data_IF_437773255496
#
_entry.id   IF_437773255496
#
_cell.length_a   1.000
_cell.length_b   1.000
_cell.length_c   1.000
_cell.angle_alpha   90.00
_cell.angle_beta   90.00
_cell.angle_gamma   90.00
#
_symmetry.space_group_name_H-M   'P 1'
#
loop_
_entity.id
_entity.type
_entity.pdbx_description
1 polymer ?
#
# COMPACT_ATOMS: atom_id res chain seq x y z
N UNK A 1 18.35 -60.74 -40.10
CA UNK A 1 19.16 -60.85 -38.57
C UNK A 1 18.87 -59.34 -37.92
N UNK A 2 18.71 -59.38 -36.71
CA UNK A 2 17.83 -60.34 -35.90
C UNK A 2 16.40 -59.77 -34.80
N UNK A 3 15.55 -60.38 -35.29
CA UNK A 3 14.80 -61.27 -34.06
C UNK A 3 14.51 -60.52 -32.89
N UNK A 4 13.94 -60.19 -31.78
CA UNK A 4 12.69 -61.55 -31.99
C UNK A 4 11.69 -60.64 -30.31
N UNK A 5 10.39 -61.10 -30.09
CA UNK A 5 9.56 -61.54 -29.06
C UNK A 5 8.33 -61.01 -29.10
N UNK A 6 7.42 -62.42 -29.40
CA UNK A 6 6.77 -62.97 -28.75
C UNK A 6 5.52 -61.95 -28.18
N UNK A 7 4.12 -61.52 -28.73
CA UNK A 7 2.95 -62.66 -28.06
C UNK A 7 2.92 -62.67 -26.47
N UNK A 8 1.73 -62.14 -26.40
CA UNK A 8 0.63 -62.70 -25.26
C UNK A 8 -0.93 -62.01 -25.57
N UNK A 9 -1.52 -62.52 -26.29
CA UNK A 9 -3.16 -62.13 -26.29
C UNK A 9 -3.90 -62.66 -25.33
N UNK A 10 -5.08 -62.38 -25.11
CA UNK A 10 -6.50 -62.87 -23.91
C UNK A 10 -7.21 -61.97 -23.26
N UNK A 11 -8.33 -60.96 -23.20
CA UNK A 11 -9.89 -62.00 -23.72
C UNK A 11 -10.56 -60.50 -23.56
N UNK A 12 -11.08 -60.73 -24.52
CA UNK A 12 -12.83 -60.41 -24.97
C UNK A 12 -13.28 -59.88 -24.53
N UNK A 13 -14.09 -58.50 -24.81
CA UNK A 13 -15.37 -58.47 -24.62
C UNK A 13 -16.10 -57.20 -25.03
N UNK A 14 -17.27 -57.50 -26.71
CA UNK A 14 -18.16 -56.99 -26.99
C UNK A 14 -18.00 -55.32 -27.33
N UNK A 15 -18.36 -55.17 -28.73
CA UNK A 15 -18.40 -54.22 -29.33
C UNK A 15 -20.02 -53.49 -29.60
N UNK A 16 -20.42 -52.61 -28.39
CA UNK A 16 -21.68 -52.51 -28.79
C UNK A 16 -22.46 -51.49 -29.93
N UNK A 17 -23.39 -51.29 -30.31
CA UNK A 17 -24.20 -50.71 -31.55
C UNK A 17 -23.14 -49.07 -31.54
N UNK A 18 -23.22 -48.65 -32.71
CA UNK A 18 -23.78 -47.69 -33.25
C UNK A 18 -24.02 -46.39 -32.06
N UNK A 19 -23.67 -45.23 -31.71
CA UNK A 19 -24.32 -44.20 -31.48
C UNK A 19 -23.47 -43.11 -32.23
N UNK A 20 -23.87 -42.27 -32.62
CA UNK A 20 -23.62 -40.82 -33.09
C UNK A 20 -22.74 -39.83 -32.03
N UNK A 21 -22.04 -39.70 -32.47
CA UNK A 21 -20.97 -38.54 -31.38
C UNK A 21 -21.72 -37.67 -31.81
N UNK A 22 -22.49 -36.86 -30.50
CA UNK A 22 -22.77 -35.34 -30.41
C UNK A 22 -21.22 -34.29 -30.35
N UNK A 23 -21.14 -33.36 -30.64
CA UNK A 23 -19.60 -32.70 -30.36
C UNK A 23 -20.59 -32.10 -29.29
N UNK A 24 -19.15 -31.88 -28.50
CA UNK A 24 -19.41 -30.94 -27.28
C UNK A 24 -19.74 -29.88 -27.36
N UNK A 25 -21.34 -29.14 -26.30
CA UNK A 25 -21.33 -28.10 -26.34
C UNK A 25 -20.35 -27.34 -26.24
N UNK A 26 -20.26 -25.80 -26.72
CA UNK A 26 -19.52 -25.16 -26.36
C UNK A 26 -19.39 -24.22 -25.15
N UNK A 27 -18.63 -24.50 -24.27
CA UNK A 27 -18.60 -24.24 -22.39
C UNK A 27 -18.66 -22.53 -23.24
N UNK A 28 -19.54 -21.99 -21.62
CA UNK A 28 -19.77 -20.44 -21.94
C UNK A 28 -19.19 -19.49 -22.68
N UNK A 29 -19.17 -18.86 -23.50
CA UNK A 29 -18.10 -18.14 -24.05
C UNK A 29 -17.86 -16.71 -23.10
N UNK A 30 -16.20 -16.66 -22.78
CA UNK A 30 -16.12 -15.61 -21.87
C UNK A 30 -16.87 -14.57 -22.66
N UNK A 31 -17.60 -13.38 -21.90
CA UNK A 31 -18.30 -12.47 -21.85
C UNK A 31 -17.54 -11.75 -22.01
N UNK A 32 -17.42 -11.29 -23.07
CA UNK A 32 -17.21 -9.79 -23.73
C UNK A 32 -17.06 -8.65 -22.27
N UNK A 33 -16.63 -8.90 -21.50
CA UNK A 33 -16.42 -7.88 -20.26
C UNK A 33 -16.43 -6.43 -20.76
N UNK A 34 -17.19 -5.34 -20.98
CA UNK A 34 -16.61 -4.09 -21.19
C UNK A 34 -15.85 -3.19 -19.97
N UNK A 35 -14.62 -3.11 -21.18
CA UNK A 35 -13.32 -2.58 -20.09
C UNK A 35 -13.79 -1.22 -19.57
N UNK A 36 -14.84 -0.63 -19.72
CA UNK A 36 -15.29 0.65 -19.87
C UNK A 36 -15.07 0.91 -17.90
N UNK A 37 -14.52 1.63 -17.37
CA UNK A 37 -14.12 1.88 -15.79
C UNK A 37 -14.07 0.95 -15.68
N UNK A 38 -12.65 0.04 -15.60
CA UNK A 38 -12.17 -1.46 -15.19
C UNK A 38 -10.66 -1.08 -14.94
N UNK A 39 -10.00 -1.72 -13.62
CA UNK A 39 -8.75 -1.43 -13.46
C UNK A 39 -7.98 -2.87 -13.92
N UNK A 40 -6.66 -2.58 -14.60
CA UNK A 40 -6.03 -3.57 -15.18
C UNK A 40 -4.82 -2.92 -14.39
N UNK A 41 -3.64 -4.26 -14.51
CA UNK A 41 -1.81 -3.30 -14.62
C UNK A 41 -0.85 -3.79 -15.49
N UNK A 42 -0.45 -2.74 -15.55
CA UNK A 42 1.08 -2.38 -16.32
C UNK A 42 2.60 -2.22 -16.24
N UNK A 43 3.15 -2.83 -16.52
CA UNK A 43 4.54 -2.80 -16.51
C UNK A 43 5.19 -1.20 -16.72
N UNK A 44 6.65 -1.20 -16.10
CA UNK A 44 7.40 0.07 -16.64
C UNK A 44 7.71 0.27 -17.76
N UNK A 45 7.11 0.04 -18.86
CA UNK A 45 7.47 0.14 -20.39
C UNK A 45 5.88 0.96 -21.02
N UNK A 46 4.59 0.76 -20.13
CA UNK A 46 3.56 0.61 -20.13
C UNK A 46 2.78 -0.45 -20.85
N UNK A 47 3.41 -1.94 -21.02
CA UNK A 47 2.88 -2.67 -21.38
C UNK A 47 1.80 -2.83 -20.54
N UNK A 48 0.63 -3.65 -21.04
CA UNK A 48 -0.51 -4.36 -20.17
C UNK A 48 -0.13 -5.22 -19.57
N UNK A 49 0.39 -5.70 -18.70
CA UNK A 49 0.61 -7.13 -17.92
C UNK A 49 -0.95 -8.00 -17.39
N UNK A 50 -1.50 -7.12 -16.93
CA UNK A 50 -2.83 -7.56 -16.66
C UNK A 50 -4.32 -7.24 -17.27
N UNK A 51 -5.35 -7.70 -17.85
CA UNK A 51 -6.00 -6.80 -18.90
C UNK A 51 -7.20 -5.99 -17.75
N UNK A 52 -7.66 -4.67 -18.14
CA UNK A 52 -8.27 -4.11 -17.70
C UNK A 52 -9.76 -4.76 -17.24
N UNK A 53 -10.64 -5.10 -16.34
CA UNK A 53 -11.38 -6.18 -16.21
C UNK A 53 -11.94 -6.41 -14.66
N UNK A 54 -11.21 -5.46 -13.71
CA UNK A 54 -11.45 -5.01 -12.40
C UNK A 54 -12.13 -4.32 -11.90
N UNK A 55 -13.60 -4.34 -10.85
CA UNK A 55 -14.01 -3.25 -10.35
C UNK A 55 -12.83 -2.47 -9.83
N UNK A 56 -12.43 -2.86 -8.89
CA UNK A 56 -11.26 -2.03 -8.15
C UNK A 56 -9.60 -3.37 -7.64
N UNK A 57 -8.98 -3.17 -7.64
CA UNK A 57 -7.53 -3.36 -7.16
C UNK A 57 -7.17 -2.56 -6.30
N UNK A 58 -5.75 -3.35 -4.97
CA UNK A 58 -4.95 -2.32 -4.56
C UNK A 58 -3.59 -2.83 -5.02
N UNK A 59 -2.75 -1.97 -5.13
CA UNK A 59 -1.36 -1.85 -5.42
C UNK A 59 -0.83 -3.65 -4.90
N UNK A 60 -0.23 -3.91 -6.12
CA UNK A 60 0.94 -5.04 -5.36
C UNK A 60 1.44 -5.12 -4.19
N UNK A 61 1.62 -6.22 -3.21
CA UNK A 61 2.34 -5.81 -2.10
C UNK A 61 2.87 -7.72 -1.87
N UNK A 62 4.03 -8.15 -1.37
CA UNK A 62 4.81 -9.09 -1.05
C UNK A 62 4.20 -10.29 -2.47
N UNK A 63 4.18 -10.16 -3.39
CA UNK A 63 3.95 -10.63 -4.98
C UNK A 63 2.23 -10.90 -5.45
N UNK A 64 1.48 -10.16 -4.34
CA UNK A 64 0.47 -10.49 -4.87
C UNK A 64 -0.44 -9.10 -5.08
N UNK A 65 -1.69 -9.34 -5.48
CA UNK A 65 -2.66 -7.60 -6.04
C UNK A 65 -4.14 -7.95 -4.91
N UNK A 66 -4.19 -7.46 -4.42
CA UNK A 66 -5.87 -7.84 -3.70
C UNK A 66 -7.16 -7.14 -5.07
N UNK A 67 -7.94 -7.58 -5.06
CA UNK A 67 -8.94 -7.69 -6.03
C UNK A 67 -10.28 -7.84 -5.83
N UNK A 68 -11.55 -7.23 -6.16
CA UNK A 68 -12.52 -7.52 -6.12
C UNK A 68 -13.14 -7.95 -7.27
N UNK A 69 -13.72 -9.13 -7.45
CA UNK A 69 -14.46 -9.92 -8.52
C UNK A 69 -16.01 -10.15 -7.77
N UNK A 70 -17.21 -9.73 -8.59
CA UNK A 70 -18.34 -9.47 -8.30
C UNK A 70 -18.04 -8.85 -6.70
N UNK A 71 -18.70 -9.25 -5.49
CA UNK A 71 -18.94 -8.50 -4.19
C UNK A 71 -17.78 -9.30 -3.04
N UNK A 72 -16.62 -9.90 -4.09
CA UNK A 72 -15.48 -10.04 -3.03
C UNK A 72 -14.43 -10.11 -3.31
N UNK A 73 -13.71 -9.91 -2.55
CA UNK A 73 -12.09 -9.74 -2.19
C UNK A 73 -11.34 -11.15 -2.68
N UNK A 74 -10.54 -11.07 -3.77
CA UNK A 74 -9.39 -12.31 -3.75
C UNK A 74 -8.10 -11.56 -4.12
N UNK A 75 -6.61 -12.60 -4.55
CA UNK A 75 -5.64 -11.97 -4.63
C UNK A 75 -5.09 -12.57 -5.92
N UNK A 76 -4.51 -11.73 -6.94
CA UNK A 76 -3.95 -12.37 -8.17
C UNK A 76 -2.73 -12.17 -7.92
N UNK A 77 -1.95 -13.38 -8.84
CA UNK A 77 -0.35 -12.83 -9.05
C UNK A 77 0.14 -11.53 -9.96
N UNK A 78 1.02 -11.95 -10.05
CA UNK A 78 2.03 -10.86 -11.05
C UNK A 78 1.56 -11.16 -12.77
N UNK A 79 1.05 -12.39 -12.78
CA UNK A 79 0.20 -12.72 -13.95
C UNK A 79 -1.05 -12.68 -14.46
N UNK A 80 -1.64 -12.15 -13.20
CA UNK A 80 -2.78 -12.28 -13.54
C UNK A 80 -3.99 -13.18 -13.28
N UNK A 81 -3.13 -14.27 -12.58
CA UNK A 81 -4.06 -15.71 -12.38
C UNK A 81 -4.29 -15.07 -10.62
N UNK A 82 -5.97 -15.62 -10.46
CA UNK A 82 -6.39 -15.59 -9.07
C UNK A 82 -5.69 -16.66 -8.06
N UNK A 83 -4.03 -16.27 -7.83
CA UNK A 83 -3.40 -17.25 -6.09
C UNK A 83 -4.59 -17.71 -5.28
N UNK A 84 -5.64 -16.31 -4.71
CA UNK A 84 -6.95 -16.66 -3.72
C UNK A 84 -7.98 -16.46 -4.03
N UNK A 85 -8.48 -17.17 -4.75
CA UNK A 85 -10.31 -17.02 -4.43
C UNK A 85 -10.79 -15.85 -3.95
N UNK A 86 -11.79 -15.01 -4.48
CA UNK A 86 -12.51 -14.38 -4.09
C UNK A 86 -13.44 -14.54 -3.14
N UNK A 87 -13.32 -14.49 -2.09
CA UNK A 87 -14.04 -15.29 -0.59
C UNK A 87 -14.39 -13.79 0.40
N UNK A 88 -13.56 -13.60 0.36
CA UNK A 88 -13.58 -12.35 1.40
C UNK A 88 -14.45 -10.85 1.69
N UNK A 89 -14.81 -10.76 2.89
CA UNK A 89 -16.00 -9.40 2.40
C UNK A 89 -14.97 -8.07 1.71
N UNK A 90 -13.73 -8.05 2.65
CA UNK A 90 -12.48 -7.27 3.04
C UNK A 90 -11.58 -7.38 2.93
N UNK A 91 -10.36 -7.34 2.33
CA UNK A 91 -8.84 -7.66 2.17
C UNK A 91 -7.75 -6.29 2.31
N UNK A 92 -6.93 -6.01 3.07
CA UNK A 92 -5.65 -5.29 2.58
C UNK A 92 -4.72 -6.06 2.17
N UNK A 93 -3.94 -5.02 1.17
CA UNK A 93 -2.54 -5.73 0.67
C UNK A 93 -2.04 -6.98 2.03
N UNK A 94 -0.89 -7.63 1.20
CA UNK A 94 -0.03 -8.18 2.38
C UNK A 94 1.14 -7.34 2.79
N UNK A 95 1.07 -7.61 4.30
CA UNK A 95 2.09 -6.65 4.67
C UNK A 95 2.88 -7.77 5.80
N UNK A 96 4.08 -7.51 5.90
CA UNK A 96 4.80 -8.87 7.16
C UNK A 96 4.61 -10.33 6.88
N UNK A 97 4.24 -10.78 5.51
CA UNK A 97 4.01 -12.28 5.12
C UNK A 97 2.35 -12.50 5.11
N UNK A 98 1.88 -11.16 5.47
CA UNK A 98 0.12 -11.76 6.03
C UNK A 98 -0.49 -10.89 5.38
N UNK A 99 -2.13 -11.15 5.38
CA UNK A 99 -3.21 -10.18 4.79
C UNK A 99 -4.20 -9.98 6.00
N UNK A 100 -4.63 -8.84 6.10
CA UNK A 100 -5.72 -8.92 7.02
C UNK A 100 -6.95 -8.96 5.96
N UNK A 101 -8.07 -9.91 6.48
CA UNK A 101 -9.37 -10.26 5.79
C UNK A 101 -10.34 -9.90 6.78
N UNK A 102 -11.77 -9.49 6.22
CA UNK A 102 -13.04 -9.54 6.72
C UNK A 102 -13.70 -10.95 6.19
N UNK A 103 -14.30 -11.68 7.39
CA UNK A 103 -15.09 -12.55 7.01
C UNK A 103 -16.65 -12.60 8.26
N UNK A 104 -17.55 -11.98 7.23
CA UNK A 104 -19.01 -12.25 7.46
C UNK A 104 -18.60 -10.91 9.08
N UNK A 105 -17.84 -9.77 8.80
CA UNK A 105 -18.21 -8.94 9.54
C UNK A 105 -16.33 -8.91 10.87
N UNK A 106 -16.27 -10.10 11.16
CA UNK A 106 -14.88 -10.31 11.45
C UNK A 106 -13.17 -10.58 11.18
N UNK A 107 -12.51 -9.75 11.37
CA UNK A 107 -11.17 -9.59 10.94
C UNK A 107 -10.23 -10.78 11.51
N UNK A 108 -9.83 -11.24 10.42
CA UNK A 108 -8.20 -12.33 10.71
C UNK A 108 -7.52 -12.30 10.07
N UNK A 109 -6.28 -13.19 9.91
CA UNK A 109 -5.17 -12.80 8.94
C UNK A 109 -5.21 -14.60 8.03
N UNK A 110 -4.92 -13.87 6.56
CA UNK A 110 -4.22 -15.20 5.71
C UNK A 110 -2.49 -15.52 5.52
N UNK A 111 -2.07 -16.04 4.72
CA UNK A 111 -0.73 -16.64 4.45
C UNK A 111 -1.23 -16.08 2.90
N UNK A 112 -0.02 -15.81 2.06
CA UNK A 112 0.01 -15.69 0.71
C UNK A 112 -0.59 -17.22 0.37
N UNK A 113 -0.83 -18.51 0.68
CA UNK A 113 -1.70 -19.66 0.24
C UNK A 113 -2.91 -19.47 0.19
N UNK A 114 -3.63 -18.27 1.21
CA UNK A 114 -4.89 -18.07 1.40
C UNK A 114 -5.04 -18.80 2.39
N UNK A 115 -4.52 -19.36 3.47
CA UNK A 115 -5.05 -20.45 4.35
C UNK A 115 -4.83 -19.57 5.60
N UNK A 116 -5.97 -19.38 6.39
CA UNK A 116 -6.14 -18.93 7.92
C UNK A 116 -5.11 -19.00 8.79
N UNK A 117 -4.10 -17.91 9.12
CA UNK A 117 -3.06 -18.10 10.17
C UNK A 117 -3.64 -17.43 11.46
N UNK A 118 -4.30 -16.81 11.58
CA UNK A 118 -5.56 -16.17 12.66
C UNK A 118 -7.21 -16.33 12.31
N UNK A 119 -7.94 -17.27 12.78
CA UNK A 119 -9.09 -16.68 12.78
C UNK A 119 -10.09 -15.29 13.07
N UNK A 120 -10.83 -15.53 12.03
CA UNK A 120 -11.43 -14.17 12.17
C UNK A 120 -12.44 -14.32 13.25
N UNK A 121 -11.88 -13.00 14.41
CA UNK A 121 -12.44 -12.83 15.53
C UNK A 121 -12.63 -11.19 15.84
N UNK A 122 -11.70 -10.86 15.48
CA UNK A 122 -11.62 -9.39 15.61
C UNK A 122 -12.77 -8.55 14.81
N UNK A 123 -12.89 -7.36 16.20
CA UNK A 123 -13.64 -5.97 15.37
C UNK A 123 -13.38 -5.64 14.43
N UNK A 124 -11.95 -4.97 14.60
CA UNK A 124 -11.17 -4.52 13.21
C UNK A 124 -9.13 -5.11 13.81
N UNK A 125 -8.90 -4.96 12.57
CA UNK A 125 -7.51 -5.44 12.21
C UNK A 125 -6.61 -4.36 11.26
N UNK A 126 -5.33 -3.68 11.50
CA UNK A 126 -4.66 -2.95 10.84
C UNK A 126 -3.27 -3.87 9.84
N UNK A 127 -2.54 -3.93 8.92
CA UNK A 127 -1.72 -4.70 8.38
C UNK A 127 -0.76 -4.84 9.24
N UNK A 128 -0.01 -5.98 9.03
CA UNK A 128 1.22 -6.22 10.28
C UNK A 128 2.14 -4.97 9.58
N UNK A 129 3.02 -4.60 10.60
CA UNK A 129 4.43 -3.93 10.48
C UNK A 129 5.25 -4.54 11.10
N UNK A 130 6.57 -4.72 10.25
CA UNK A 130 7.85 -5.13 10.83
C UNK A 130 6.98 -6.79 11.32
N UNK A 131 6.63 -7.26 12.92
CA UNK A 131 6.31 -8.81 13.02
C UNK A 131 4.82 -8.29 13.43
N UNK A 132 4.10 -7.17 14.17
CA UNK A 132 3.23 -6.76 14.98
C UNK A 132 2.09 -6.37 13.96
N UNK A 133 0.73 -6.66 14.78
CA UNK A 133 -0.49 -5.93 14.25
C UNK A 133 -1.43 -5.37 15.30
N UNK A 134 -1.87 -4.42 15.09
CA UNK A 134 -3.24 -3.91 15.62
C UNK A 134 -4.47 -4.72 15.27
N UNK A 135 -4.93 -5.45 16.55
CA UNK A 135 -6.45 -5.78 16.26
C UNK A 135 -7.18 -5.22 17.57
N UNK A 136 -8.43 -5.15 17.05
CA UNK A 136 -9.39 -4.73 17.98
C UNK A 136 -10.85 -5.72 18.58
N UNK A 137 -10.82 -6.25 19.60
CA UNK A 137 -11.83 -6.77 20.12
C UNK A 137 -12.57 -6.04 21.16
N UNK A 138 -13.60 -5.98 21.44
CA UNK A 138 -14.57 -5.39 22.58
C UNK A 138 -14.32 -4.36 22.99
N UNK A 139 -14.08 -2.92 21.51
CA UNK A 139 -13.59 -1.51 21.70
C UNK A 139 -12.14 -1.52 22.48
N UNK A 140 -11.20 -2.57 22.79
CA UNK A 140 -9.98 -2.25 23.09
C UNK A 140 -8.94 -2.70 22.18
N UNK A 141 -8.07 -2.37 21.46
CA UNK A 141 -6.89 -2.46 20.94
C UNK A 141 -5.72 -3.38 21.77
N UNK A 142 -5.36 -4.39 21.13
CA UNK A 142 -4.15 -5.12 21.45
C UNK A 142 -3.08 -5.12 20.22
N UNK A 143 -1.79 -5.72 20.54
CA UNK A 143 -0.93 -5.60 19.61
C UNK A 143 -0.47 -7.63 20.00
N UNK A 144 -0.55 -7.96 18.67
CA UNK A 144 -0.66 -9.77 18.68
C UNK A 144 0.72 -9.95 17.19
N UNK A 145 1.24 -10.39 17.43
CA UNK A 145 2.59 -11.55 16.73
C UNK A 145 1.61 -12.27 15.55
N UNK A 146 2.62 -12.63 14.61
CA UNK A 146 1.83 -13.50 13.37
C UNK A 146 1.27 -14.57 14.03
N UNK A 147 1.12 -15.08 15.25
CA UNK A 147 0.70 -16.24 15.58
C UNK A 147 -0.52 -15.69 16.34
N UNK A 148 -1.15 -14.83 16.32
CA UNK A 148 -2.27 -14.32 17.01
C UNK A 148 -2.10 -14.11 18.15
N UNK A 149 -0.58 -14.00 19.42
CA UNK A 149 -0.33 -14.33 20.44
C UNK A 149 -0.38 -12.78 20.96
N UNK A 150 -0.92 -12.56 21.79
CA UNK A 150 -1.17 -11.21 22.15
C UNK A 150 -0.04 -10.56 23.38
N UNK A 151 0.52 -9.85 22.99
CA UNK A 151 1.71 -8.85 23.36
C UNK A 151 1.21 -7.88 24.27
N UNK A 152 0.57 -7.15 24.23
CA UNK A 152 -0.01 -6.09 25.10
C UNK A 152 -1.04 -5.87 24.67
N UNK A 153 -2.29 -5.47 25.61
CA UNK A 153 -3.37 -5.28 25.11
C UNK A 153 -4.15 -4.09 26.37
N UNK A 154 -5.12 -3.67 25.87
CA UNK A 154 -6.46 -3.42 27.01
C UNK A 154 -5.87 -1.63 26.43
N UNK A 155 -5.97 -0.95 25.59
CA UNK A 155 -5.63 -0.09 24.71
C UNK A 155 -6.90 1.04 24.25
N UNK A 156 -6.91 1.83 24.57
CA UNK A 156 -7.82 2.67 23.54
C UNK A 156 -7.89 2.97 22.28
N UNK A 157 -6.47 3.11 21.66
CA UNK A 157 -6.15 2.49 20.18
C UNK A 157 -4.62 2.53 20.10
N UNK A 158 -4.35 2.16 19.19
CA UNK A 158 -2.51 1.54 19.04
C UNK A 158 -2.34 2.29 17.67
N UNK A 159 -0.94 2.51 17.36
CA UNK A 159 -0.07 2.83 16.13
C UNK A 159 0.27 1.31 15.19
N UNK A 160 0.63 1.58 14.14
CA UNK A 160 1.72 0.42 13.79
C UNK A 160 3.15 0.33 13.87
N UNK A 161 3.87 -0.56 14.17
CA UNK A 161 5.19 -0.89 14.92
C UNK A 161 5.88 -0.04 14.11
N UNK A 162 7.07 0.24 14.20
CA UNK A 162 8.05 1.24 13.31
C UNK A 162 9.38 1.07 14.66
N UNK A 163 10.73 0.63 13.91
CA UNK A 163 11.56 0.73 14.91
C UNK A 163 11.55 0.19 16.45
N UNK A 164 11.00 -1.17 16.17
CA UNK A 164 10.41 -1.65 17.24
C UNK A 164 10.14 -1.71 18.64
N UNK A 165 9.08 -0.49 17.86
CA UNK A 165 8.28 0.56 18.92
C UNK A 165 6.96 0.76 18.37
N UNK A 166 5.90 0.29 19.37
CA UNK A 166 4.69 0.13 19.09
C UNK A 166 3.88 1.50 20.08
N UNK A 167 3.03 2.68 19.22
CA UNK A 167 2.60 3.57 19.70
C UNK A 167 1.44 3.06 20.50
N UNK A 168 1.05 3.29 21.56
CA UNK A 168 -0.18 3.14 22.62
C UNK A 168 -0.85 4.23 23.03
N UNK A 169 -2.09 3.99 23.13
CA UNK A 169 -3.23 4.70 23.61
C UNK A 169 -3.72 4.74 24.65
N UNK A 170 -3.82 5.22 25.84
CA UNK A 170 -4.46 4.83 26.65
C UNK A 170 -6.21 5.82 26.67
N UNK A 171 -6.42 6.20 28.14
CA UNK A 171 -7.61 6.71 28.37
C UNK A 171 -7.83 8.48 27.53
N UNK A 172 -6.66 8.83 27.34
CA UNK A 172 -6.42 10.21 27.24
C UNK A 172 -5.17 10.52 26.08
N UNK A 173 -4.03 9.97 26.11
CA UNK A 173 -2.55 10.28 26.11
C UNK A 173 -2.05 9.10 25.31
N UNK A 174 -0.87 9.37 24.40
CA UNK A 174 -0.08 8.16 24.04
C UNK A 174 1.09 8.47 24.16
N UNK A 175 1.30 6.76 24.01
CA UNK A 175 3.34 6.79 24.34
C UNK A 175 3.56 5.80 23.58
N UNK A 176 4.59 5.03 24.02
CA UNK A 176 5.12 3.92 23.44
C UNK A 176 5.53 2.31 23.50
N UNK A 177 5.17 1.64 23.81
CA UNK A 177 6.07 0.33 23.95
C UNK A 177 7.17 -0.68 23.39
N UNK A 178 8.04 -1.46 23.54
CA UNK A 178 8.56 -2.31 22.67
C UNK A 178 8.06 -3.32 22.36
N UNK A 179 9.00 -4.46 21.95
CA UNK A 179 8.13 -5.50 21.24
C UNK A 179 8.00 -7.09 22.15
N UNK A 180 8.05 -6.70 23.35
CA UNK A 180 7.97 -7.68 25.08
C UNK A 180 6.66 -6.46 25.19
N UNK A 181 6.23 -5.56 24.61
CA UNK A 181 4.84 -4.88 25.25
C UNK A 181 5.17 -4.37 26.49
N UNK A 182 6.24 -3.91 27.00
CA UNK A 182 6.86 -3.30 27.95
C UNK A 182 6.84 -1.44 27.49
N UNK A 183 6.36 -0.72 28.27
CA UNK A 183 5.85 1.01 28.28
C UNK A 183 7.81 1.12 28.03
N UNK A 184 8.17 2.33 26.92
CA UNK A 184 9.39 2.65 27.07
C UNK A 184 9.54 3.93 26.76
N UNK A 185 8.23 4.68 26.50
CA UNK A 185 7.62 6.20 26.55
C UNK A 185 6.77 6.23 26.98
N UNK A 186 6.38 6.53 28.44
CA UNK A 186 5.25 7.25 28.99
C UNK A 186 4.06 8.01 27.98
N UNK A 187 2.82 7.41 28.17
CA UNK A 187 1.80 8.21 27.53
C UNK A 187 2.00 9.64 28.28
N UNK A 188 2.09 10.21 27.49
CA UNK A 188 2.56 12.06 27.50
C UNK A 188 1.91 12.64 26.52
N UNK A 189 1.89 12.34 25.66
CA UNK A 189 1.44 13.18 24.43
C UNK A 189 -0.10 12.95 23.87
N UNK A 190 -0.65 14.20 23.48
CA UNK A 190 -1.79 14.30 22.88
C UNK A 190 -2.14 13.44 21.28
N UNK A 191 -1.12 13.50 20.67
CA UNK A 191 -1.38 12.27 19.26
C UNK A 191 0.50 11.88 19.34
N UNK A 192 0.78 10.61 18.66
CA UNK A 192 1.95 9.87 18.28
C UNK A 192 1.89 9.04 17.06
N UNK A 193 2.50 9.33 16.32
CA UNK A 193 2.74 8.66 14.90
C UNK A 193 3.65 7.34 15.05
N UNK A 194 3.88 6.10 13.99
CA UNK A 194 5.07 5.20 14.17
C UNK A 194 6.27 5.56 13.65
N UNK A 195 7.36 5.10 14.53
CA UNK A 195 8.68 5.92 14.11
C UNK A 195 9.28 5.26 12.67
N UNK A 196 9.31 5.94 11.54
CA UNK A 196 10.41 5.74 10.55
C UNK A 196 11.00 5.01 10.30
N UNK A 197 11.37 5.10 9.34
CA UNK A 197 12.75 4.39 8.95
C UNK A 197 14.08 4.82 9.58
N UNK A 198 14.00 6.29 10.11
CA UNK A 198 15.39 6.77 10.57
C UNK A 198 14.90 6.42 12.02
N UNK A 199 14.03 6.01 12.99
CA UNK A 199 13.83 5.91 14.14
C UNK A 199 13.31 6.99 15.00
N UNK A 200 12.56 7.64 14.61
CA UNK A 200 12.01 9.17 14.12
C UNK A 200 10.54 8.91 14.40
N UNK A 201 9.70 9.81 15.01
CA UNK A 201 8.65 9.93 15.52
C UNK A 201 7.69 11.03 15.83
N UNK A 202 6.51 11.60 15.54
CA UNK A 202 6.33 12.68 15.70
C UNK A 202 5.30 12.83 16.56
N UNK A 203 5.21 13.61 17.61
CA UNK A 203 3.90 13.64 18.63
C UNK A 203 3.67 14.95 18.94
N UNK A 204 2.71 15.63 19.42
CA UNK A 204 2.34 16.53 20.01
C UNK A 204 1.68 16.43 21.64
N UNK A 205 2.34 17.58 22.35
CA UNK A 205 1.97 17.95 23.74
C UNK A 205 0.79 18.13 23.84
N UNK A 206 0.23 17.76 25.22
CA UNK A 206 -1.32 18.70 25.84
C UNK A 206 -1.46 19.48 25.60
N UNK A 207 -0.22 20.62 25.72
CA UNK A 207 -0.87 22.09 25.18
C UNK A 207 -0.24 22.55 24.12
N UNK A 208 -0.68 21.68 23.19
CA UNK A 208 -0.47 21.47 20.95
C UNK A 208 0.55 21.47 20.65
N UNK A 209 1.99 21.96 21.56
CA UNK A 209 2.85 22.04 20.64
C UNK A 209 3.75 20.84 20.26
N UNK A 210 4.39 20.75 19.15
CA UNK A 210 4.85 19.77 18.30
C UNK A 210 5.94 19.47 18.86
N UNK A 211 6.41 17.63 18.43
CA UNK A 211 7.52 17.31 19.05
C UNK A 211 7.99 16.34 17.95
N UNK A 212 9.19 15.78 17.99
CA UNK A 212 10.00 14.66 17.52
C UNK A 212 10.51 13.92 18.58
N UNK A 213 10.74 13.01 18.03
CA UNK A 213 11.18 12.01 19.33
C UNK A 213 11.77 10.63 18.69
N UNK A 214 12.96 10.06 19.22
CA UNK A 214 13.52 8.44 18.87
C UNK A 214 13.29 8.10 20.64
N UNK A 215 13.60 6.81 20.16
CA UNK A 215 13.95 6.09 21.49
C UNK A 215 13.70 6.64 22.91
N UNK A 216 15.20 7.20 22.76
CA UNK A 216 15.09 8.26 23.76
C UNK A 216 14.63 8.70 24.50
N UNK A 217 13.22 9.55 23.82
CA UNK A 217 12.12 10.52 24.42
C UNK A 217 13.08 11.73 23.11
N UNK A 218 12.62 12.62 23.13
CA UNK A 218 12.42 14.26 22.36
C UNK A 218 13.94 14.51 22.22
N UNK A 219 13.84 14.50 20.61
CA UNK A 219 14.98 15.29 19.57
C UNK A 219 14.86 16.68 19.84
N UNK A 220 14.00 17.20 19.06
CA UNK A 220 13.39 17.81 19.09
C UNK A 220 12.41 18.77 19.69
N UNK A 221 12.02 19.98 19.80
CA UNK A 221 11.06 21.09 20.33
C UNK A 221 10.48 22.04 18.64
N UNK A 222 9.71 22.32 18.54
CA UNK A 222 9.31 23.39 17.88
C UNK A 222 8.39 24.46 18.19
N UNK A 223 8.30 25.62 18.24
CA UNK A 223 7.55 26.43 19.29
C UNK A 223 6.93 27.46 18.06
N UNK A 224 5.98 27.14 17.81
CA UNK A 224 4.87 27.76 16.85
C UNK A 224 4.14 27.10 15.69
N UNK A 225 3.40 27.93 14.97
CA UNK A 225 2.27 27.27 14.20
C UNK A 225 2.70 26.96 13.01
N UNK A 226 4.23 26.15 12.94
CA UNK A 226 4.75 25.63 11.70
C UNK A 226 4.73 24.50 12.09
N UNK A 227 4.43 23.55 11.14
CA UNK A 227 3.84 21.95 11.33
C UNK A 227 5.15 21.28 10.65
N UNK A 228 6.31 21.01 11.07
CA UNK A 228 6.93 19.74 10.36
C UNK A 228 6.37 18.64 10.03
N UNK A 229 6.87 18.14 8.72
CA UNK A 229 6.26 16.31 8.97
C UNK A 229 7.04 15.59 8.92
N UNK A 230 6.94 14.31 8.76
CA UNK A 230 7.88 13.28 8.91
C UNK A 230 9.54 13.57 7.74
N UNK A 231 10.28 13.47 8.75
CA UNK A 231 11.93 13.70 7.74
C UNK A 231 11.49 12.31 6.92
N UNK A 232 11.88 12.76 5.70
CA UNK A 232 12.15 12.11 4.42
C UNK A 232 13.55 12.49 3.96
N UNK A 233 14.65 11.45 3.40
CA UNK A 233 15.80 11.98 2.47
C UNK A 233 16.55 13.34 3.26
N UNK A 234 16.59 12.94 4.47
CA UNK A 234 16.75 14.65 5.48
C UNK A 234 16.27 15.66 5.51
N UNK A 235 15.34 15.96 5.02
CA UNK A 235 14.10 17.20 5.10
C UNK A 235 12.79 16.74 5.34
N UNK A 236 12.27 17.85 6.38
CA UNK A 236 10.98 17.35 6.52
C UNK A 236 10.21 18.63 5.70
N UNK A 237 8.64 18.28 5.71
CA UNK A 237 7.65 19.81 4.74
C UNK A 237 8.05 20.84 6.50
N UNK A 238 7.43 21.63 5.70
CA UNK A 238 7.21 22.73 6.93
C UNK A 238 6.55 23.69 6.31
N UNK A 239 4.83 23.71 6.91
CA UNK A 239 3.82 24.85 6.71
C UNK A 239 4.77 26.77 7.41
N UNK A 240 4.77 27.43 6.66
CA UNK A 240 5.09 29.28 7.11
C UNK A 240 3.73 29.61 6.36
N UNK A 241 2.84 29.75 7.25
CA UNK A 241 1.62 30.81 7.03
C UNK A 241 1.19 30.65 5.94
N UNK A 242 0.91 29.38 5.51
CA UNK A 242 0.09 28.75 4.26
C UNK A 242 0.53 28.78 3.60
N UNK A 243 1.87 28.36 3.39
CA UNK A 243 3.18 28.06 2.23
C UNK A 243 4.01 26.76 2.94
N UNK A 244 4.13 26.01 2.18
CA UNK A 244 4.74 25.02 2.26
C UNK A 244 6.30 25.08 1.94
N UNK A 245 7.19 24.86 2.38
CA UNK A 245 8.56 24.55 2.28
C UNK A 245 9.07 23.56 2.92
N UNK A 246 10.73 23.37 3.19
CA UNK A 246 11.43 22.24 3.53
C UNK A 246 12.47 22.19 4.30
N UNK A 247 12.27 22.12 5.64
CA UNK A 247 13.31 22.41 6.88
C UNK A 247 14.08 21.09 6.77
N UNK A 248 15.63 21.51 7.43
CA UNK A 248 16.56 20.28 7.85
C UNK A 248 15.67 19.97 9.29
N UNK A 249 16.67 18.81 10.77
CA UNK A 249 16.49 18.76 11.54
C UNK A 249 16.58 19.49 12.35
N UNK A 250 16.86 20.61 12.46
CA UNK A 250 16.98 21.63 13.29
C UNK A 250 15.88 22.71 13.22
N UNK A 251 14.83 22.37 12.25
CA UNK A 251 13.84 23.10 11.53
C UNK A 251 14.60 24.62 10.61
N UNK A 252 15.66 24.58 10.56
CA UNK A 252 16.35 25.39 9.28
C UNK A 252 15.73 25.31 8.29
N UNK A 253 15.25 26.20 7.69
CA UNK A 253 14.47 26.06 5.83
C UNK A 253 15.35 26.41 5.18
N UNK A 254 15.72 24.70 4.32
CA UNK A 254 16.52 24.48 3.32
C UNK A 254 15.94 24.75 1.94
N UNK A 255 14.53 24.73 1.58
CA UNK A 255 13.61 25.18 1.15
C UNK A 255 12.85 26.16 1.17
N UNK A 256 13.14 27.31 0.78
CA UNK A 256 11.98 27.97 1.06
C UNK A 256 10.42 28.00 1.35
N UNK A 257 9.43 28.35 1.95
CA UNK A 257 8.25 28.18 1.97
C UNK A 257 7.60 29.02 0.78
N UNK A 258 7.01 28.65 -0.12
CA UNK A 258 6.94 29.34 -1.08
C UNK A 258 5.73 28.19 -2.17
N UNK A 259 5.46 27.11 -2.09
CA UNK A 259 4.27 26.31 -2.59
C UNK A 259 3.28 26.00 -1.53
N UNK A 260 1.75 25.92 -2.51
CA UNK A 260 0.46 26.14 -1.77
C UNK A 260 0.61 24.58 -1.13
N UNK A 261 1.46 23.25 -1.56
CA UNK A 261 0.99 22.42 -0.48
C UNK A 261 2.57 21.68 -1.14
N UNK A 262 3.07 20.63 -0.72
CA UNK A 262 3.89 19.40 -0.93
C UNK A 262 3.89 18.31 -0.88
N UNK A 263 4.21 17.22 -1.24
CA UNK A 263 4.63 15.92 -0.38
C UNK A 263 6.32 15.51 0.26
N UNK A 264 6.47 14.96 1.27
CA UNK A 264 7.74 14.18 1.20
C UNK A 264 8.41 14.08 0.68
N UNK A 265 9.39 14.35 0.54
CA UNK A 265 10.79 13.69 0.07
C UNK A 265 10.55 12.08 0.10
N UNK A 266 11.02 11.48 -1.31
CA UNK A 266 10.87 10.15 -1.60
C UNK A 266 12.40 9.86 -2.69
N UNK A 267 13.59 9.36 -2.62
CA UNK A 267 14.33 8.99 -3.36
C UNK A 267 14.85 10.48 -4.31
N UNK A 268 14.84 11.17 -3.29
CA UNK A 268 15.17 12.92 -3.27
C UNK A 268 14.85 13.72 -4.03
N UNK A 269 13.49 13.42 -4.07
CA UNK A 269 12.34 14.44 -4.79
C UNK A 269 10.94 14.56 -4.22
N UNK A 270 10.35 15.61 -4.55
CA UNK A 270 9.19 15.60 -3.54
C UNK A 270 8.33 16.51 -4.63
N UNK A 271 7.27 16.25 -4.65
CA UNK A 271 5.98 16.85 -5.31
C UNK A 271 5.92 18.33 -4.69
N UNK A 272 5.65 19.26 -5.55
CA UNK A 272 5.39 20.32 -5.00
C UNK A 272 4.10 20.87 -5.79
N UNK A 273 3.62 21.86 -5.31
CA UNK A 273 2.17 23.03 -5.79
C UNK A 273 2.43 23.83 -5.98
N UNK A 274 1.91 24.74 -6.80
CA UNK A 274 2.28 26.26 -6.93
C UNK A 274 0.80 26.56 -6.55
N UNK A 275 0.55 28.10 -6.00
CA UNK A 275 -0.64 28.81 -6.22
C UNK A 275 -1.73 28.90 -7.58
N UNK A 276 -0.98 28.84 -8.55
CA UNK A 276 -1.91 28.52 -9.59
C UNK A 276 -2.49 26.99 -10.00
N UNK A 277 -1.69 26.23 -9.22
CA UNK A 277 -2.93 25.13 -8.62
C UNK A 277 -2.00 23.35 -9.77
N UNK A 278 -1.13 23.88 -10.07
CA UNK A 278 -0.27 22.66 -10.83
C UNK A 278 0.91 22.18 -10.16
N UNK A 279 1.31 20.80 -10.64
CA UNK A 279 2.39 20.10 -9.67
C UNK A 279 3.45 20.30 -10.75
N UNK A 280 4.52 20.08 -10.08
CA UNK A 280 6.24 19.77 -10.64
C UNK A 280 6.96 19.10 -9.49
N UNK A 281 8.45 19.16 -9.58
CA UNK A 281 9.15 18.48 -8.63
C UNK A 281 9.96 18.80 -8.70
N UNK A 282 10.88 18.83 -7.17
CA UNK A 282 11.72 19.65 -6.94
C UNK A 282 13.29 18.71 -6.29
N UNK A 283 14.21 18.82 -6.01
CA UNK A 283 15.23 17.71 -5.31
C UNK A 283 15.28 18.68 -4.12
N UNK A 284 16.48 17.99 -3.52
CA UNK A 284 16.73 18.25 -2.02
C UNK A 284 17.26 19.62 -1.66
N UNK A 285 18.10 19.97 -2.86
CA UNK A 285 18.36 21.43 -2.70
C UNK A 285 17.64 22.64 -2.92
N UNK A 286 16.27 22.23 -3.37
CA UNK A 286 15.55 23.03 -3.57
C UNK A 286 15.33 23.71 -5.34
N UNK A 287 16.41 22.86 -5.87
CA UNK A 287 16.55 22.99 -7.53
C UNK A 287 15.25 22.30 -8.07
N UNK A 288 14.07 22.88 -9.21
CA UNK A 288 12.93 22.49 -10.06
C UNK A 288 13.94 21.36 -11.04
N UNK A 289 13.53 20.16 -10.44
CA UNK A 289 13.26 19.67 -11.41
C UNK A 289 13.05 18.64 -12.68
N UNK A 290 11.14 19.20 -12.71
CA UNK A 290 10.56 19.17 -13.22
C UNK A 290 9.21 20.64 -12.84
N UNK A 291 9.36 21.56 -13.43
CA UNK A 291 8.79 23.22 -13.63
C UNK A 291 6.97 22.42 -13.68
N UNK A 292 6.59 23.37 -12.62
CA UNK A 292 5.24 22.87 -12.21
C UNK A 292 3.73 22.95 -13.43
N UNK A 293 4.06 22.08 -14.27
CA UNK A 293 3.10 22.06 -15.48
C UNK A 293 1.91 20.99 -15.51
N UNK A 294 1.82 20.35 -14.74
CA UNK A 294 0.90 18.99 -14.23
C UNK A 294 -0.13 19.85 -13.73
N UNK A 295 -1.69 19.72 -14.06
CA UNK A 295 -2.82 19.74 -13.30
C UNK A 295 -2.89 18.89 -12.41
N UNK A 296 -2.53 17.59 -12.04
CA UNK A 296 -2.32 17.00 -11.09
C UNK A 296 -0.74 16.18 -11.37
N UNK A 297 -0.66 14.63 -10.20
CA UNK A 297 0.26 14.20 -10.27
C UNK A 297 0.70 13.50 -8.92
N UNK A 298 1.66 12.57 -8.72
CA UNK A 298 1.35 11.69 -7.17
C UNK A 298 3.00 11.80 -7.22
N UNK A 299 3.72 11.60 -6.59
CA UNK A 299 4.88 11.71 -5.86
C UNK A 299 5.78 9.96 -6.59
N UNK A 300 6.89 10.09 -6.85
CA UNK A 300 7.96 9.02 -7.58
C UNK A 300 7.82 7.70 -6.55
N UNK A 301 7.76 6.65 -7.05
CA UNK A 301 7.58 5.48 -6.96
C UNK A 301 8.43 4.52 -7.75
N UNK A 302 9.31 3.77 -7.22
CA UNK A 302 10.15 2.93 -8.40
C UNK A 302 11.04 3.49 -9.91
N UNK A 303 11.40 5.37 -9.10
CA UNK A 303 11.62 6.15 -10.42
C UNK A 303 10.54 6.73 -11.79
N UNK A 304 9.21 6.49 -11.32
CA UNK A 304 8.09 7.13 -11.64
C UNK A 304 7.30 7.53 -11.41
N UNK A 305 6.54 8.40 -11.78
CA UNK A 305 5.93 9.14 -11.53
C UNK A 305 3.93 9.38 -11.94
N UNK A 306 3.11 9.00 -11.70
CA UNK A 306 1.84 9.51 -12.33
C UNK A 306 1.52 10.53 -12.26
N UNK A 307 1.25 10.80 -13.33
CA UNK A 307 0.84 12.44 -13.76
C UNK A 307 -0.50 12.42 -14.62
N UNK A 308 -1.20 13.67 -14.80
CA UNK A 308 -2.32 13.87 -15.07
C UNK A 308 -2.41 14.82 -16.09
N UNK A 309 -2.47 14.67 -17.74
CA UNK A 309 -2.37 16.15 -18.60
C UNK A 309 -3.84 16.91 -18.41
N UNK A 310 -3.56 18.14 -19.29
CA UNK A 310 -5.20 18.92 -18.92
C UNK A 310 -6.36 18.20 -19.85
N UNK A 311 -6.40 17.20 -20.78
CA UNK A 311 -6.82 16.36 -21.32
C UNK A 311 -7.91 15.69 -20.02
N UNK A 312 -7.31 15.83 -19.25
CA UNK A 312 -7.74 14.42 -17.85
C UNK A 312 -7.08 13.37 -17.92
N UNK A 313 -6.27 12.91 -18.63
CA UNK A 313 -5.61 11.82 -18.55
C UNK A 313 -5.02 11.14 -18.06
N UNK A 314 -4.32 10.38 -17.70
CA UNK A 314 -3.02 9.87 -16.47
C UNK A 314 -2.23 8.84 -17.57
N UNK A 315 -0.56 9.74 -17.41
CA UNK A 315 0.34 8.82 -17.67
C UNK A 315 1.47 8.87 -17.02
N UNK A 316 3.01 7.82 -17.11
CA UNK A 316 3.58 8.05 -16.01
C UNK A 316 4.90 9.00 -16.96
N UNK A 317 5.61 10.05 -15.94
CA UNK A 317 7.27 10.12 -16.30
C UNK A 317 8.16 9.94 -15.28
N UNK A 318 9.60 9.88 -15.88
CA UNK A 318 10.51 9.13 -15.52
C UNK A 318 11.00 11.06 -14.57
N UNK A 319 12.08 10.53 -13.68
CA UNK A 319 13.04 11.76 -12.69
C UNK A 319 13.16 12.75 -13.59
N UNK A 320 13.95 12.64 -15.15
CA UNK A 320 14.05 13.62 -16.45
C UNK A 320 12.45 14.16 -16.35
N UNK A 321 11.49 14.11 -16.35
CA UNK A 321 10.16 14.70 -16.34
C UNK A 321 10.09 14.10 -18.21
N UNK A 322 10.35 13.42 -18.61
CA UNK A 322 10.34 12.44 -19.95
C UNK A 322 8.89 11.69 -19.73
N UNK A 323 7.87 11.98 -20.46
CA UNK A 323 6.21 10.83 -20.43
C UNK A 323 7.59 9.32 -21.21
N UNK A 324 6.84 8.22 -20.56
CA UNK A 324 7.33 6.77 -20.60
C UNK A 324 5.96 6.03 -20.80
N UNK A 325 4.99 6.87 -20.13
CA UNK A 325 3.57 5.96 -20.74
C UNK A 325 3.15 7.25 -20.78
N UNK A 326 2.39 7.12 -21.98
CA UNK A 326 1.30 8.37 -22.92
C UNK A 326 0.51 8.25 -22.46
N UNK A 327 -0.03 9.74 -21.52
CA UNK A 327 -1.23 9.86 -21.26
C UNK A 327 -2.52 9.42 -21.98
N UNK A 328 -3.09 8.07 -21.55
CA UNK A 328 -4.60 7.47 -21.94
C UNK A 328 -5.35 7.04 -20.97
N UNK A 329 -4.55 6.54 -19.37
CA UNK A 329 -6.01 6.14 -18.68
C UNK A 329 -6.95 7.51 -17.69
N UNK A 330 -7.98 6.74 -17.62
CA UNK A 330 -9.31 7.49 -16.37
C UNK A 330 -8.49 8.03 -15.23
N UNK A 331 -7.54 6.78 -14.76
CA UNK A 331 -7.24 7.27 -13.55
C UNK A 331 -5.48 6.20 -13.33
N UNK A 332 -4.41 6.21 -12.84
CA UNK A 332 -3.51 5.54 -12.47
C UNK A 332 -2.93 5.59 -11.00
N UNK A 333 -1.74 4.71 -10.65
CA UNK A 333 -1.46 4.26 -9.41
C UNK A 333 0.04 4.48 -9.35
N UNK A 334 0.68 4.99 -8.37
CA UNK A 334 1.51 4.34 -8.06
C UNK A 334 2.31 2.98 -8.86
N UNK A 335 3.83 2.95 -9.05
CA UNK A 335 4.62 1.40 -9.09
C UNK A 335 4.52 1.02 -8.08
N UNK A 336 4.44 -0.28 -8.08
CA UNK A 336 4.79 -1.02 -6.73
C UNK A 336 4.80 -2.41 -7.28
N UNK A 337 6.26 -3.13 -7.06
CA UNK A 337 6.85 -3.85 -7.38
C UNK A 337 7.12 -4.03 -8.84
N UNK A 338 7.22 -3.19 -9.73
CA UNK A 338 7.44 -2.88 -11.13
C UNK A 338 6.19 -3.03 -12.28
N UNK A 339 4.96 -2.95 -11.22
CA UNK A 339 3.44 -3.11 -11.64
C UNK A 339 2.52 -1.79 -11.27
N UNK A 340 1.90 -0.85 -11.97
CA UNK A 340 0.68 -0.49 -11.29
C UNK A 340 -0.11 -0.67 -12.24
N UNK A 341 -1.28 -0.08 -11.05
CA UNK A 341 -2.44 -0.24 -11.51
C UNK A 341 -3.40 0.83 -12.48
N UNK A 342 -3.93 0.70 -13.30
CA UNK A 342 -4.33 1.73 -14.25
C UNK A 342 -5.76 1.54 -14.24
N UNK A 343 -6.29 2.36 -14.29
CA UNK A 343 -8.16 2.08 -14.67
C UNK A 343 -8.37 2.84 -16.19
N UNK A 344 -9.17 1.82 -17.11
CA UNK A 344 -9.43 2.56 -18.79
C UNK A 344 -10.87 3.51 -18.37
N UNK A 345 -11.02 3.96 -19.26
CA UNK A 345 -11.94 5.26 -19.41
C UNK A 345 -13.46 3.59 -19.54
#
# INVERSE_FOLDING_TARGET
>A
MNRLLKFVMLSVCSAAAVSCSSAPEPGPEAEVVDPHNKWGFVDQTGKVVIEPRYERVLPFSEGLAAVVIGKYWGFLDKTGKIAIKPTFDVATPFAGGLAAVNVKGKWGYIDPTGKLVIEPKYDNARPFSEDYAGVKLENRWSYIDKQGKEIAGNFMDVGSFGKDLGAIRGETLWGYIDTNGKEVIPQKYASASPHNSDGIAEVTMPDGRFGLIDRNGIIAYQNGAERPSLFSDGLSTIDVRGQWGFADKTGKLVIPAKFSSVDKFSQGVALVRTKGGYYGFVDTKGKMLIDPTFPNAQSFSEGFAPVRVKDGKWGYIDQKGKIVIDPKYAQAEQFKEALAAVKVD
#
